data_IF_998269636061
#
_entry.id   IF_998269636061
#
_cell.length_a   1.000
_cell.length_b   1.000
_cell.length_c   1.000
_cell.angle_alpha   90.00
_cell.angle_beta   90.00
_cell.angle_gamma   90.00
#
_symmetry.space_group_name_H-M   'P 1'
#
loop_
_entity.id
_entity.type
_entity.pdbx_description
1 polymer ?
#
# COMPACT_ATOMS: atom_id res chain seq x y z
N UNK A 1 0.21 -1.80 -7.41
CA UNK A 1 -1.02 -2.72 -7.25
C UNK A 1 -1.77 -3.08 -8.67
N UNK A 2 -1.45 -2.88 -9.61
CA UNK A 2 -2.03 -3.54 -11.29
C UNK A 2 -1.14 -5.10 -11.47
N UNK A 3 -0.15 -5.25 -11.30
CA UNK A 3 0.25 -6.18 -11.37
C UNK A 3 -0.17 -7.57 -10.25
N UNK A 4 -0.45 -7.09 -9.13
CA UNK A 4 -1.04 -7.88 -8.53
C UNK A 4 -2.25 -8.83 -8.49
N UNK A 5 -3.26 -7.94 -9.15
CA UNK A 5 -4.33 -8.37 -9.43
C UNK A 5 -4.47 -9.43 -10.91
N UNK A 6 -3.30 -9.12 -11.72
CA UNK A 6 -3.16 -9.87 -12.83
C UNK A 6 -2.58 -11.72 -12.48
N UNK A 7 -3.46 -12.34 -13.54
CA UNK A 7 -2.83 -13.78 -13.73
C UNK A 7 -1.06 -13.49 -14.01
N UNK A 8 -0.15 -14.48 -13.23
CA UNK A 8 0.95 -14.19 -13.60
C UNK A 8 1.14 -14.94 -15.19
N UNK A 9 1.39 -14.49 -16.39
CA UNK A 9 1.54 -15.74 -17.80
C UNK A 9 2.48 -16.55 -17.18
N UNK A 10 3.49 -16.89 -16.53
CA UNK A 10 4.35 -18.08 -16.13
C UNK A 10 3.62 -19.29 -15.70
N UNK A 11 1.94 -18.95 -15.20
CA UNK A 11 1.24 -20.14 -14.42
C UNK A 11 -0.11 -19.97 -14.91
N UNK A 12 -0.36 -20.93 -16.24
CA UNK A 12 -1.46 -21.10 -16.21
C UNK A 12 -2.73 -21.48 -15.21
N UNK A 13 -3.54 -21.15 -15.80
CA UNK A 13 -5.10 -21.09 -14.76
C UNK A 13 -4.78 -20.50 -13.20
N UNK A 14 -3.85 -19.74 -13.20
CA UNK A 14 -3.81 -18.89 -11.97
C UNK A 14 -5.29 -17.81 -11.89
N UNK A 15 -5.01 -17.19 -10.80
CA UNK A 15 -5.96 -16.18 -10.28
C UNK A 15 -5.30 -14.97 -10.10
N UNK A 16 -5.42 -13.86 -10.06
CA UNK A 16 -4.80 -12.34 -9.18
C UNK A 16 -4.69 -12.90 -7.62
N UNK A 17 -3.83 -12.55 -7.10
CA UNK A 17 -3.80 -12.54 -5.74
C UNK A 17 -4.66 -11.65 -4.80
N UNK A 18 -5.06 -10.36 -5.21
CA UNK A 18 -6.04 -9.80 -4.42
C UNK A 18 -7.02 -9.74 -5.13
N UNK A 19 -8.11 -9.84 -4.28
CA UNK A 19 -9.43 -9.61 -4.64
C UNK A 19 -10.11 -8.88 -5.83
N UNK A 20 -11.18 -8.97 -6.97
CA UNK A 20 -10.80 -7.81 -8.13
C UNK A 20 -11.32 -6.65 -7.34
N UNK A 21 -12.07 -6.26 -6.28
CA UNK A 21 -12.09 -4.89 -5.81
C UNK A 21 -10.65 -3.80 -5.84
N UNK A 22 -9.21 -4.86 -5.96
CA UNK A 22 -8.40 -4.05 -5.57
C UNK A 22 -7.18 -4.68 -6.77
N UNK A 23 -8.22 -5.04 -7.92
CA UNK A 23 -7.55 -4.79 -9.28
C UNK A 23 -7.83 -3.92 -9.95
N UNK A 24 -8.97 -2.21 -9.16
CA UNK A 24 -8.75 -1.34 -10.04
C UNK A 24 -8.03 -0.64 -10.32
N UNK A 25 -7.91 0.15 -11.17
CA UNK A 25 -7.24 1.52 -11.95
C UNK A 25 -7.16 2.48 -10.51
N UNK A 26 -6.03 3.40 -10.09
CA UNK A 26 -5.99 3.86 -8.65
C UNK A 26 -6.57 4.72 -8.84
N UNK A 27 -7.26 5.67 -8.14
CA UNK A 27 -6.86 5.28 -6.61
C UNK A 27 -7.79 4.00 -6.30
N UNK A 28 -7.54 2.97 -5.70
CA UNK A 28 -8.27 1.97 -4.94
C UNK A 28 -9.05 2.65 -3.31
N UNK A 29 -10.12 2.94 -3.82
CA UNK A 29 -11.20 2.85 -2.68
C UNK A 29 -11.58 1.77 -1.79
N UNK A 30 -12.02 2.01 -0.63
CA UNK A 30 -12.37 0.86 0.13
C UNK A 30 -12.98 1.63 1.53
N UNK A 31 -14.09 1.60 1.70
CA UNK A 31 -14.44 2.29 3.31
C UNK A 31 -14.66 3.95 3.28
N UNK A 32 -14.64 4.40 2.36
CA UNK A 32 -14.21 5.93 2.33
C UNK A 32 -12.69 6.11 2.57
N UNK A 33 -11.68 5.10 2.30
CA UNK A 33 -10.24 5.39 2.02
C UNK A 33 -9.57 4.84 1.06
N UNK A 34 -8.60 6.11 0.83
CA UNK A 34 -7.91 5.41 -0.42
C UNK A 34 -6.79 4.66 0.00
N UNK A 35 -6.43 3.45 -0.20
CA UNK A 35 -5.44 2.56 -0.34
C UNK A 35 -4.08 2.95 -1.67
N UNK A 36 -2.93 2.86 -1.39
CA UNK A 36 -1.76 2.90 -2.18
C UNK A 36 -1.15 1.97 -1.64
N UNK A 37 -0.35 1.35 -2.61
CA UNK A 37 0.96 0.59 -2.25
C UNK A 37 2.01 0.79 -3.44
N UNK A 38 2.99 0.53 -3.01
CA UNK A 38 4.17 1.42 -4.23
C UNK A 38 5.74 0.25 -2.50
N UNK A 39 6.70 0.23 -4.12
CA UNK A 39 7.86 -0.21 -3.13
C UNK A 39 8.30 1.09 -2.09
N UNK A 40 8.90 0.48 -0.86
CA UNK A 40 9.20 1.30 0.07
C UNK A 40 10.58 2.04 -0.29
N UNK A 41 10.16 3.48 0.20
CA UNK A 41 11.85 4.52 -0.03
C UNK A 41 13.05 3.48 0.43
N UNK A 42 13.94 3.52 -0.81
CA UNK A 42 15.32 2.39 -0.55
C UNK A 42 15.08 1.55 -0.80
N UNK A 43 13.74 0.96 -1.07
CA UNK A 43 13.89 -0.69 -1.82
C UNK A 43 15.14 -0.42 -3.05
N UNK A 44 15.40 -1.82 -3.03
CA UNK A 44 16.47 -2.43 -4.22
C UNK A 44 15.29 -2.92 -5.13
N UNK A 45 15.86 -2.94 -6.67
CA UNK A 45 15.14 -3.42 -7.86
C UNK A 45 15.76 -4.86 -7.73
N UNK A 46 14.65 -6.31 -7.98
CA UNK A 46 15.51 -7.22 -7.66
C UNK A 46 15.19 -7.92 -9.27
N UNK A 47 15.39 -9.18 -9.35
CA UNK A 47 14.92 -9.62 -10.69
C UNK A 47 13.51 -9.23 -10.97
N UNK A 48 13.04 -9.51 -12.91
CA UNK A 48 11.99 -9.16 -13.47
C UNK A 48 10.98 -10.26 -12.70
N UNK A 49 10.14 -10.18 -12.78
CA UNK A 49 8.33 -10.90 -12.73
C UNK A 49 8.60 -11.58 -13.57
N UNK A 50 6.79 -12.94 -13.77
CA UNK A 50 6.43 -13.49 -14.86
C UNK A 50 5.82 -12.45 -15.64
N UNK A 51 5.32 -10.82 -15.51
CA UNK A 51 4.89 -9.67 -16.02
C UNK A 51 5.91 -9.23 -17.21
N UNK A 52 6.88 -9.20 -16.62
CA UNK A 52 8.55 -8.47 -16.88
C UNK A 52 8.52 -6.90 -17.08
N UNK A 53 8.16 -6.94 -14.96
CA UNK A 53 8.63 -5.91 -14.41
C UNK A 53 9.33 -6.35 -13.07
N UNK A 54 10.21 -5.30 -12.65
CA UNK A 54 11.05 -5.59 -11.83
C UNK A 54 10.58 -5.66 -10.41
N UNK A 55 10.61 -6.41 -9.75
CA UNK A 55 10.53 -6.75 -8.47
C UNK A 55 10.75 -5.53 -7.47
N UNK A 56 10.22 -5.26 -5.72
CA UNK A 56 11.14 -5.06 -5.43
C UNK A 56 10.94 -5.25 -4.02
N UNK A 57 12.32 -5.11 -3.03
CA UNK A 57 12.59 -6.27 -2.02
C UNK A 57 11.79 -5.49 -0.52
N UNK A 58 11.30 -4.46 -0.77
CA UNK A 58 10.31 -3.92 0.48
C UNK A 58 9.31 -3.39 -0.09
N UNK A 59 8.55 -3.00 0.50
CA UNK A 59 6.91 -2.52 0.53
C UNK A 59 6.38 -0.93 1.38
N UNK A 60 5.70 -0.26 0.92
CA UNK A 60 5.14 0.58 1.39
C UNK A 60 3.56 0.79 1.37
N UNK A 61 2.86 0.67 2.46
CA UNK A 61 1.18 0.87 2.37
C UNK A 61 0.90 1.62 3.24
N UNK A 62 0.02 2.46 2.15
CA UNK A 62 -0.96 3.70 3.41
C UNK A 62 -2.57 3.60 2.88
N UNK A 63 -2.95 4.45 3.56
CA UNK A 63 -4.41 4.56 3.58
C UNK A 63 -5.22 5.79 4.28
N UNK A 64 -5.52 7.03 3.44
CA UNK A 64 -6.02 8.02 3.90
C UNK A 64 -7.37 8.47 3.49
N UNK A 65 -8.06 9.08 4.33
CA UNK A 65 -9.32 9.33 4.19
C UNK A 65 -9.88 10.38 2.72
N UNK A 66 -10.59 9.49 2.21
CA UNK A 66 -11.12 10.34 0.85
C UNK A 66 -11.63 11.84 1.15
N UNK A 67 -12.42 11.67 2.38
CA UNK A 67 -12.91 13.02 3.16
C UNK A 67 -12.38 13.37 4.48
N UNK A 68 -11.13 13.38 4.82
CA UNK A 68 -11.47 14.30 6.15
C UNK A 68 -12.29 14.72 6.98
N UNK A 69 -13.07 14.00 8.28
CA UNK A 69 -13.55 14.63 8.77
C UNK A 69 -14.85 13.89 8.49
N UNK A 70 -14.99 13.66 7.63
CA UNK A 70 -16.73 12.55 6.98
C UNK A 70 -16.16 10.83 6.87
N UNK A 71 -14.97 10.47 6.26
CA UNK A 71 -14.93 9.31 6.32
C UNK A 71 -13.47 8.90 6.71
N UNK A 72 -12.98 9.24 7.95
CA UNK A 72 -12.04 8.89 8.19
C UNK A 72 -11.39 11.08 9.06
N UNK A 73 -10.45 10.53 10.12
CA UNK A 73 -9.99 11.47 10.79
C UNK A 73 -8.54 11.26 10.77
N UNK A 74 -7.58 10.38 10.40
CA UNK A 74 -6.98 9.96 10.15
C UNK A 74 -6.14 8.65 9.07
N UNK A 75 -4.78 8.78 9.03
CA UNK A 75 -4.10 8.22 8.14
C UNK A 75 -3.37 6.92 8.59
N UNK A 76 -3.38 6.20 7.83
CA UNK A 76 -2.26 4.50 8.54
C UNK A 76 -1.25 4.52 7.24
N UNK A 77 -0.26 3.80 8.22
CA UNK A 77 0.97 3.27 6.76
C UNK A 77 1.35 2.12 7.36
N UNK A 78 2.06 1.68 6.81
CA UNK A 78 2.80 0.00 7.24
C UNK A 78 3.36 0.16 6.32
N UNK A 79 4.94 -0.73 6.69
CA UNK A 79 6.12 -0.96 5.96
C UNK A 79 6.81 -2.75 6.16
N UNK A 80 7.95 -3.03 5.45
CA UNK A 80 8.17 -4.25 5.59
C UNK A 80 8.57 -4.69 7.00
N UNK A 81 8.73 -3.53 7.96
CA UNK A 81 9.09 -3.21 9.49
C UNK A 81 7.91 -4.49 10.20
N UNK A 82 6.31 -4.49 9.38
CA UNK A 82 4.97 -4.46 9.68
C UNK A 82 4.44 -3.58 10.92
N UNK A 83 4.82 -2.90 11.50
CA UNK A 83 4.59 -2.13 12.72
C UNK A 83 3.21 -0.76 11.82
N UNK A 84 2.05 -1.05 12.52
CA UNK A 84 0.85 0.00 11.89
C UNK A 84 0.86 0.82 12.58
N UNK A 85 1.55 2.03 11.86
CA UNK A 85 1.34 3.95 12.03
C UNK A 85 -0.08 4.62 11.75
N UNK A 86 -0.34 5.51 12.85
CA UNK A 86 -1.41 5.95 12.50
C UNK A 86 -0.56 8.00 12.54
N UNK A 87 -1.51 8.96 11.46
CA UNK A 87 -0.96 10.07 11.68
C UNK A 87 -2.22 10.76 11.76
N UNK A 88 -2.77 11.70 13.18
CA UNK A 88 -3.78 12.60 13.73
C UNK A 88 -4.50 13.47 12.69
N UNK A 89 -3.40 13.94 12.14
CA UNK A 89 -3.68 14.79 10.75
C UNK A 89 -4.72 14.28 9.26
N UNK A 90 -4.22 13.32 9.57
CA UNK A 90 -4.84 12.48 8.51
C UNK A 90 -3.87 12.09 6.78
N UNK A 91 -3.02 12.57 6.97
CA UNK A 91 -2.04 12.32 6.09
C UNK A 91 -1.69 10.92 6.02
N UNK A 92 -0.73 10.59 5.10
CA UNK A 92 -0.17 8.98 4.87
C UNK A 92 1.21 9.10 5.89
N UNK A 93 1.43 8.71 6.92
CA UNK A 93 2.70 8.85 7.59
C UNK A 93 3.75 8.13 6.75
N UNK A 94 4.88 9.34 6.79
CA UNK A 94 6.11 9.26 5.69
C UNK A 94 7.01 8.02 6.07
N UNK A 95 7.55 7.57 5.29
CA UNK A 95 8.85 7.30 5.17
C UNK A 95 10.28 7.22 5.41
N UNK A 96 10.99 7.27 6.41
CA UNK A 96 11.06 5.95 7.07
C UNK A 96 9.75 5.95 8.29
N UNK A 97 9.19 4.93 8.65
CA UNK A 97 7.78 5.27 9.61
C UNK A 97 8.62 5.63 10.79
N UNK A 98 8.14 6.62 11.48
CA UNK A 98 8.91 6.94 12.39
C UNK A 98 7.73 7.72 13.72
N UNK A 99 7.55 7.20 15.02
CA UNK A 99 6.74 8.39 15.84
C UNK A 99 7.14 9.80 15.82
N UNK A 100 6.34 10.92 15.62
CA UNK A 100 6.53 12.06 15.89
C UNK A 100 5.19 12.98 16.17
N UNK A 101 5.16 14.11 16.64
CA UNK A 101 4.26 14.58 17.55
C UNK A 101 2.75 14.68 16.58
N UNK A 102 2.45 14.08 15.78
CA UNK A 102 1.50 13.72 15.07
C UNK A 102 1.16 12.01 14.70
N UNK A 103 2.52 11.80 14.14
CA UNK A 103 2.76 9.98 13.93
C UNK A 103 2.87 8.99 15.21
N UNK A 104 2.10 7.94 15.22
CA UNK A 104 2.59 7.17 16.46
C UNK A 104 2.18 5.26 15.93
N UNK A 105 2.99 4.53 16.73
CA UNK A 105 2.55 3.29 16.40
C UNK A 105 1.29 2.87 16.98
N UNK A 106 0.45 1.76 16.78
CA UNK A 106 -0.56 1.13 17.01
C UNK A 106 -0.95 -0.37 17.49
N UNK A 107 0.09 -0.74 16.63
CA UNK A 107 0.39 -2.42 16.62
C UNK A 107 1.97 -2.64 16.12
#
# INVERSE_FOLDING_TARGET
>A
LEQLGRPPPCAPNSQGFISAEFNAEAPIIKSGYEFTLRGAAGSAAGPDDCNKKPTVDGFYASAVPQNLGTTGTRGFAVDTNMTIFQDVTGAAPGEPLRADDDVSPIQ
#
